data_IF_128854529580
#
_entry.id   IF_128854529580
#
_cell.length_a   1.000
_cell.length_b   1.000
_cell.length_c   1.000
_cell.angle_alpha   90.00
_cell.angle_beta   90.00
_cell.angle_gamma   90.00
#
_symmetry.space_group_name_H-M   'P 1'
#
loop_
_entity.id
_entity.type
_entity.pdbx_description
1 polymer ?
#
# COMPACT_ATOMS: atom_id res chain seq x y z
N UNK A 1 30.78 20.94 -12.22
CA UNK A 1 29.42 21.33 -10.30
C UNK A 1 29.26 22.29 -10.49
N UNK A 2 28.59 22.94 -11.88
CA UNK A 2 27.72 23.77 -11.82
C UNK A 2 26.07 23.64 -11.36
N UNK A 3 26.05 22.06 -12.38
CA UNK A 3 24.70 21.96 -12.67
C UNK A 3 24.09 20.82 -12.15
N UNK A 4 24.68 20.63 -10.97
CA UNK A 4 24.44 19.08 -10.53
C UNK A 4 23.09 19.34 -9.48
N UNK A 5 22.53 20.84 -9.16
CA UNK A 5 21.30 21.12 -8.31
C UNK A 5 20.38 22.03 -8.92
N UNK A 6 20.45 22.10 -10.54
CA UNK A 6 19.40 22.57 -11.64
C UNK A 6 18.34 21.53 -11.61
N UNK A 7 17.09 21.89 -11.47
CA UNK A 7 15.74 21.09 -11.44
C UNK A 7 15.67 21.05 -13.18
N UNK A 8 15.64 19.99 -13.99
CA UNK A 8 14.93 19.52 -14.87
C UNK A 8 13.61 19.56 -15.43
N UNK A 9 13.13 21.00 -16.30
CA UNK A 9 11.54 21.27 -16.21
C UNK A 9 10.96 20.06 -17.03
N UNK A 10 10.08 19.81 -16.68
CA UNK A 10 8.44 19.39 -17.67
C UNK A 10 9.01 17.86 -17.56
N UNK A 11 9.67 17.29 -16.47
CA UNK A 11 10.37 15.83 -16.60
C UNK A 11 9.89 15.22 -15.14
N UNK A 12 9.47 14.25 -15.22
CA UNK A 12 8.20 13.32 -14.34
C UNK A 12 9.44 11.82 -14.07
N UNK A 13 9.14 11.49 -13.15
CA UNK A 13 9.76 9.97 -13.09
C UNK A 13 9.80 9.54 -11.80
N UNK A 14 9.37 8.03 -11.84
CA UNK A 14 8.56 7.61 -10.34
C UNK A 14 9.05 5.94 -10.52
N UNK A 15 9.17 5.96 -9.11
CA UNK A 15 9.84 4.73 -8.03
C UNK A 15 8.61 3.68 -7.89
N UNK A 16 8.59 2.38 -8.04
CA UNK A 16 7.70 1.53 -7.79
C UNK A 16 7.49 1.22 -6.16
N UNK A 17 7.04 1.59 -5.28
CA UNK A 17 7.52 1.07 -4.18
C UNK A 17 5.91 -0.28 -3.46
N UNK A 18 6.27 -1.00 -2.55
CA UNK A 18 5.39 -1.90 -2.15
C UNK A 18 5.63 -1.39 -0.44
N UNK A 19 4.51 -1.28 0.18
CA UNK A 19 4.20 -1.27 1.86
C UNK A 19 3.40 -2.16 2.20
N UNK A 20 3.45 -2.52 3.23
CA UNK A 20 2.63 -3.37 4.50
C UNK A 20 3.16 -4.11 5.04
N UNK A 21 2.23 -5.66 5.27
CA UNK A 21 2.93 -6.28 6.23
C UNK A 21 2.67 -7.70 6.03
N UNK A 22 3.25 -8.56 6.48
CA UNK A 22 3.11 -10.21 6.69
C UNK A 22 2.89 -10.64 7.92
N UNK A 23 1.92 -11.32 8.52
CA UNK A 23 2.19 -11.87 9.68
C UNK A 23 1.43 -13.11 10.19
N UNK A 24 2.20 -14.11 10.82
CA UNK A 24 1.49 -15.52 10.52
C UNK A 24 1.63 -15.64 12.36
N UNK A 25 0.08 -16.34 12.59
CA UNK A 25 -0.24 -17.20 13.98
C UNK A 25 0.66 -17.98 14.29
N UNK A 26 0.82 -17.76 15.70
CA UNK A 26 1.94 -18.74 16.57
C UNK A 26 1.30 -19.34 16.84
N UNK A 27 2.48 -20.81 17.10
CA UNK A 27 1.85 -22.06 17.71
C UNK A 27 2.06 -21.96 19.06
N UNK A 28 1.28 -22.75 19.90
CA UNK A 28 1.19 -22.78 21.48
C UNK A 28 3.22 -22.50 22.23
N UNK A 29 3.55 -23.72 21.79
CA UNK A 29 5.01 -23.55 21.41
C UNK A 29 5.98 -22.07 21.31
N UNK A 30 5.58 -21.33 20.21
CA UNK A 30 6.38 -20.43 19.90
C UNK A 30 5.85 -19.59 21.20
N UNK A 31 4.56 -19.41 21.77
CA UNK A 31 3.57 -18.10 22.31
C UNK A 31 4.52 -18.48 23.92
N UNK A 32 4.84 -19.61 23.94
CA UNK A 32 5.38 -20.28 25.63
C UNK A 32 7.06 -19.45 25.41
N UNK A 33 7.53 -19.23 24.35
CA UNK A 33 8.75 -19.04 24.05
C UNK A 33 9.05 -17.61 24.54
N UNK A 34 8.33 -16.90 24.18
CA UNK A 34 7.82 -15.59 24.08
C UNK A 34 7.52 -14.61 25.65
N UNK A 35 8.41 -13.60 25.67
CA UNK A 35 8.51 -12.83 27.32
C UNK A 35 6.62 -12.20 27.42
N UNK A 36 5.88 -12.07 26.45
CA UNK A 36 4.60 -11.85 26.41
C UNK A 36 3.43 -12.87 25.83
N UNK A 37 2.88 -13.19 27.44
CA UNK A 37 2.21 -14.93 26.99
C UNK A 37 0.63 -14.49 26.26
N UNK A 38 -0.09 -13.15 26.02
CA UNK A 38 -0.69 -12.31 25.65
C UNK A 38 -0.72 -12.21 23.39
N UNK A 39 0.55 -12.47 23.66
CA UNK A 39 0.69 -12.13 21.95
C UNK A 39 0.43 -13.51 21.18
N UNK A 40 -0.43 -13.63 19.98
CA UNK A 40 -0.68 -14.55 19.11
C UNK A 40 -0.40 -14.49 17.66
N UNK A 41 0.00 -13.43 17.49
CA UNK A 41 0.89 -13.71 16.20
C UNK A 41 2.26 -12.91 15.63
N UNK A 42 3.20 -13.21 15.33
CA UNK A 42 4.09 -12.66 14.83
C UNK A 42 4.04 -12.10 13.09
N UNK A 43 4.72 -10.56 13.36
CA UNK A 43 4.43 -9.81 11.71
C UNK A 43 5.74 -8.90 11.36
N UNK A 44 5.75 -8.88 10.36
CA UNK A 44 7.14 -7.77 9.55
C UNK A 44 6.19 -6.52 8.59
N UNK A 45 5.84 -5.69 9.01
CA UNK A 45 5.48 -4.64 8.33
C UNK A 45 6.84 -3.98 7.48
N UNK A 46 7.17 -3.74 6.40
CA UNK A 46 7.44 -3.20 5.53
C UNK A 46 7.76 -2.23 4.36
N UNK A 47 8.77 -1.48 4.02
CA UNK A 47 8.87 -0.46 2.79
C UNK A 47 9.48 -1.89 1.70
N UNK A 48 9.50 -1.38 0.30
CA UNK A 48 10.53 -2.43 -0.51
C UNK A 48 10.34 -2.25 -2.17
N UNK A 49 11.02 -2.52 -3.09
CA UNK A 49 10.94 -2.24 -4.30
C UNK A 49 9.69 -3.29 -4.76
N UNK A 50 8.99 -2.89 -5.64
CA UNK A 50 7.19 -3.43 -5.75
C UNK A 50 8.02 -5.14 -6.69
N UNK A 51 8.92 -4.90 -7.32
CA UNK A 51 9.12 -6.14 -7.95
C UNK A 51 9.86 -7.33 -7.20
N UNK A 52 9.01 -8.41 -6.96
CA UNK A 52 9.75 -9.57 -6.39
C UNK A 52 10.97 -10.12 -7.22
N UNK A 53 11.59 -10.88 -6.23
CA UNK A 53 13.26 -11.40 -6.79
C UNK A 53 12.54 -13.25 -7.12
N UNK A 54 13.17 -13.76 -8.04
CA UNK A 54 12.72 -14.92 -8.37
C UNK A 54 13.23 -16.07 -7.31
N UNK A 55 12.43 -17.09 -7.03
CA UNK A 55 11.99 -17.58 -5.87
C UNK A 55 12.30 -17.09 -4.23
N UNK A 56 11.94 -16.14 -4.61
CA UNK A 56 12.00 -14.84 -3.08
C UNK A 56 10.83 -15.57 -2.64
N UNK A 57 10.82 -16.14 -0.87
CA UNK A 57 9.85 -16.17 0.10
C UNK A 57 8.89 -14.91 0.54
N UNK A 58 9.38 -13.51 0.38
CA UNK A 58 8.79 -12.52 0.36
C UNK A 58 8.22 -12.07 -0.72
N UNK A 59 7.56 -10.60 0.00
CA UNK A 59 6.78 -10.13 -1.69
C UNK A 59 7.99 -8.59 -1.37
N UNK A 60 8.20 -8.77 -2.97
CA UNK A 60 8.52 -7.36 -3.68
C UNK A 60 10.35 -7.75 -2.81
N UNK A 61 11.01 -6.36 -3.45
CA UNK A 61 12.55 -6.15 -2.36
C UNK A 61 13.51 -7.13 -3.36
N UNK A 62 13.15 -6.63 -4.92
CA UNK A 62 14.18 -7.10 -6.22
C UNK A 62 15.70 -6.18 -6.14
N UNK A 63 14.59 -4.86 -5.67
CA UNK A 63 15.81 -3.87 -6.09
C UNK A 63 16.35 -3.50 -4.74
N UNK A 64 17.16 -2.66 -4.73
CA UNK A 64 17.88 -1.81 -3.74
C UNK A 64 17.32 -0.35 -3.62
N UNK A 65 16.57 -0.30 -3.28
CA UNK A 65 15.57 1.34 -2.52
C UNK A 65 16.79 2.46 -1.92
N UNK A 66 17.90 2.31 -1.19
CA UNK A 66 18.46 2.89 -0.95
C UNK A 66 19.04 3.77 -1.28
N UNK A 67 19.13 4.35 -2.76
CA UNK A 67 19.40 4.92 -3.56
C UNK A 67 18.40 6.73 -3.29
N UNK A 68 17.85 6.03 -3.21
CA UNK A 68 16.59 7.22 -3.18
C UNK A 68 15.74 7.65 -1.38
N UNK A 69 16.09 6.54 -1.10
CA UNK A 69 15.07 6.52 0.38
C UNK A 69 15.84 6.13 1.14
N UNK A 70 16.46 7.52 2.37
CA UNK A 70 17.52 7.53 3.46
C UNK A 70 16.72 6.92 4.63
N UNK A 71 15.76 6.82 4.93
CA UNK A 71 15.77 6.42 6.44
C UNK A 71 13.91 6.18 6.17
N UNK A 72 13.75 5.17 6.66
CA UNK A 72 12.15 4.83 7.13
C UNK A 72 11.65 4.92 7.83
N UNK A 73 11.00 5.26 8.96
CA UNK A 73 10.18 5.32 10.40
C UNK A 73 8.87 4.91 10.10
N UNK A 74 8.50 4.06 11.46
CA UNK A 74 7.21 3.22 11.35
C UNK A 74 7.18 3.44 12.99
N UNK A 75 5.61 4.28 12.98
CA UNK A 75 5.40 4.50 14.19
C UNK A 75 4.13 3.46 14.64
N UNK A 76 4.40 2.75 15.71
CA UNK A 76 3.54 1.38 15.67
C UNK A 76 2.83 2.15 17.22
N UNK A 77 1.92 1.38 17.53
CA UNK A 77 0.62 1.26 19.04
C UNK A 77 1.82 1.70 19.78
N UNK A 78 0.84 3.13 20.89
CA UNK A 78 1.62 2.91 21.76
C UNK A 78 2.36 2.17 23.26
N UNK A 79 1.31 1.44 23.16
CA UNK A 79 1.41 0.23 23.96
C UNK A 79 3.14 -0.95 23.52
N UNK A 80 3.63 -0.77 22.75
CA UNK A 80 4.78 -0.92 22.05
C UNK A 80 6.09 -0.10 22.61
N UNK A 81 6.77 -0.88 23.59
CA UNK A 81 8.34 -0.15 23.58
C UNK A 81 9.39 0.58 22.15
N UNK A 82 9.63 1.84 22.80
CA UNK A 82 9.81 2.73 21.42
C UNK A 82 9.26 2.64 20.36
N UNK A 83 7.79 2.96 19.99
CA UNK A 83 6.90 2.67 19.20
C UNK A 83 7.13 3.80 18.19
N UNK A 84 8.47 4.59 18.05
CA UNK A 84 9.22 4.77 16.71
C UNK A 84 9.86 4.35 16.14
N UNK A 85 9.97 3.58 15.50
CA UNK A 85 11.17 2.59 15.03
C UNK A 85 11.53 3.06 13.65
N UNK A 86 13.13 3.89 13.68
CA UNK A 86 13.93 4.41 13.18
C UNK A 86 14.70 3.54 11.91
N UNK A 87 14.53 3.23 10.73
CA UNK A 87 15.29 2.23 10.03
C UNK A 87 16.49 3.08 9.29
N UNK A 88 17.24 2.91 9.51
CA UNK A 88 18.30 4.34 8.41
C UNK A 88 19.15 3.02 6.92
N UNK A 89 18.65 2.23 7.41
CA UNK A 89 19.46 1.13 6.18
C UNK A 89 18.32 0.06 5.66
N UNK A 90 18.51 -0.49 4.28
CA UNK A 90 17.81 -1.61 4.06
C UNK A 90 18.32 -2.73 4.70
N UNK A 91 17.14 -3.70 4.88
CA UNK A 91 16.14 -3.98 4.66
C UNK A 91 15.09 -3.03 5.38
N UNK A 92 14.39 -2.23 5.02
CA UNK A 92 13.21 -0.98 5.60
C UNK A 92 11.87 -1.78 6.15
N UNK A 93 12.30 -2.57 7.18
CA UNK A 93 11.17 -3.62 7.94
C UNK A 93 11.51 -3.55 9.43
N UNK A 94 10.23 -3.59 10.16
CA UNK A 94 10.37 -3.93 11.67
C UNK A 94 9.50 -5.39 11.21
N UNK A 95 9.88 -6.21 12.25
CA UNK A 95 9.72 -7.50 13.05
C UNK A 95 8.79 -7.33 14.49
N UNK A 96 7.65 -7.96 14.96
CA UNK A 96 7.35 -7.58 16.09
C UNK A 96 6.59 -9.01 16.41
N UNK A 97 6.24 -8.74 17.59
CA UNK A 97 4.93 -10.23 17.99
C UNK A 97 3.83 -8.82 18.50
N UNK A 98 2.57 -9.71 18.77
CA UNK A 98 1.11 -8.94 18.93
C UNK A 98 0.28 -9.58 18.91
N UNK A 99 -1.04 -8.99 19.69
CA UNK A 99 -2.55 -9.74 19.09
C UNK A 99 -3.45 -8.83 18.64
N UNK A 100 -3.28 -7.60 18.47
CA UNK A 100 -4.05 -7.01 17.89
C UNK A 100 -3.95 -6.15 16.88
N UNK A 101 -4.50 -5.75 15.52
CA UNK A 101 -4.74 -4.96 14.52
C UNK A 101 -4.80 -3.56 14.88
N UNK A 102 -4.23 -2.58 14.10
CA UNK A 102 -3.76 -1.10 14.13
C UNK A 102 -3.20 -0.53 13.42
N UNK A 103 -3.27 0.76 12.93
CA UNK A 103 -3.04 1.82 12.08
C UNK A 103 -1.29 2.09 12.51
N UNK A 104 -0.48 1.31 11.29
CA UNK A 104 1.38 1.95 11.32
C UNK A 104 0.94 3.47 10.31
N UNK A 105 1.68 4.31 11.27
CA UNK A 105 2.31 5.38 10.45
C UNK A 105 3.61 4.85 9.80
N UNK A 106 3.60 4.96 8.47
CA UNK A 106 4.90 4.57 7.64
C UNK A 106 5.49 6.14 6.47
N UNK A 107 6.42 6.79 7.84
CA UNK A 107 7.54 7.57 7.34
C UNK A 107 8.34 7.87 6.37
N UNK A 108 8.26 7.37 5.20
CA UNK A 108 9.79 7.63 4.12
C UNK A 108 10.60 9.36 3.87
N UNK A 109 11.88 9.22 4.62
CA UNK A 109 12.67 10.16 4.43
C UNK A 109 13.55 9.82 3.09
N UNK A 110 13.94 10.93 1.84
CA UNK A 110 14.29 10.71 1.18
C UNK A 110 15.65 10.92 1.09
N UNK A 111 16.70 10.71 -0.07
CA UNK A 111 18.04 11.49 0.03
C UNK A 111 18.21 12.62 -0.02
N UNK A 112 19.31 13.44 0.00
CA UNK A 112 19.06 14.91 -0.05
C UNK A 112 19.03 15.57 -1.38
N UNK A 113 20.00 14.72 -1.70
CA UNK A 113 19.90 14.93 -3.19
C UNK A 113 18.42 15.04 -3.92
N UNK A 114 17.48 14.58 -3.70
CA UNK A 114 16.15 14.49 -4.19
C UNK A 114 15.48 15.83 -3.81
N UNK A 115 15.77 16.43 -2.76
CA UNK A 115 15.33 17.44 -2.24
C UNK A 115 13.85 17.51 -2.10
N UNK A 116 13.36 16.45 -1.84
CA UNK A 116 11.66 16.03 -1.57
C UNK A 116 11.62 15.97 -0.50
N UNK A 117 10.58 16.72 0.16
CA UNK A 117 9.76 15.99 1.76
C UNK A 117 9.55 14.89 1.85
N UNK A 118 9.39 14.63 2.98
CA UNK A 118 9.04 12.92 3.62
C UNK A 118 7.57 12.91 2.92
N UNK A 119 7.82 11.90 3.09
CA UNK A 119 6.04 10.72 2.49
C UNK A 119 5.67 10.45 3.91
N UNK A 120 4.32 10.62 4.13
CA UNK A 120 3.96 9.83 4.81
C UNK A 120 2.73 9.05 4.58
N UNK A 121 2.95 7.50 5.09
CA UNK A 121 1.57 6.35 4.74
C UNK A 121 1.09 5.82 5.85
N UNK A 122 -0.36 5.31 5.64
CA UNK A 122 -1.02 4.69 6.68
C UNK A 122 -1.01 3.16 6.08
N UNK A 123 -0.60 2.40 7.26
CA UNK A 123 -1.12 1.10 6.81
C UNK A 123 -1.76 0.49 8.01
N UNK A 124 -3.04 -0.39 7.84
CA UNK A 124 -3.49 -1.12 8.88
C UNK A 124 -2.73 -2.27 9.00
N UNK A 125 -2.51 -2.39 10.21
CA UNK A 125 -1.57 -4.02 10.35
C UNK A 125 -2.59 -5.41 10.05
N UNK A 126 -2.59 -6.09 9.15
CA UNK A 126 -3.25 -7.08 8.78
C UNK A 126 -2.71 -8.28 9.76
N UNK A 127 -3.31 -9.25 10.82
CA UNK A 127 -3.30 -10.21 11.45
C UNK A 127 -3.90 -11.71 11.04
N UNK A 128 -4.86 -11.25 10.41
CA UNK A 128 -6.01 -12.36 10.89
C UNK A 128 -6.07 -12.73 9.13
N UNK A 129 -6.47 -13.86 8.83
CA UNK A 129 -7.00 -14.10 7.35
C UNK A 129 -8.41 -13.29 6.53
N UNK A 130 -7.92 -12.79 5.61
CA UNK A 130 -9.24 -12.15 4.92
C UNK A 130 -10.12 -13.16 5.30
N UNK A 131 -11.43 -13.13 5.27
CA UNK A 131 -13.15 -13.31 4.99
C UNK A 131 -13.45 -13.26 4.09
N UNK A 132 -14.04 -14.25 3.57
CA UNK A 132 -15.80 -13.50 2.73
C UNK A 132 -16.65 -12.97 2.95
N UNK A 133 -17.69 -12.97 2.81
CA UNK A 133 -18.79 -12.00 3.05
C UNK A 133 -19.57 -13.22 3.84
N UNK A 134 -19.67 -12.86 5.51
CA UNK A 134 -20.74 -14.01 6.23
C UNK A 134 -19.65 -14.66 7.14
N UNK A 135 -18.31 -14.88 6.85
CA UNK A 135 -17.71 -15.36 7.44
C UNK A 135 -17.14 -14.38 8.57
N UNK A 136 -16.38 -15.34 9.70
CA UNK A 136 -16.03 -14.79 11.23
C UNK A 136 -14.72 -13.76 10.63
N UNK A 137 -14.70 -12.19 11.25
CA UNK A 137 -13.22 -11.16 10.71
C UNK A 137 -12.11 -11.95 11.59
N UNK A 138 -12.15 -12.39 12.63
CA UNK A 138 -11.31 -13.07 13.59
C UNK A 138 -11.53 -14.48 13.62
N UNK A 139 -11.08 -15.61 12.92
CA UNK A 139 -10.83 -16.93 13.06
C UNK A 139 -10.36 -17.20 13.96
N UNK A 140 -10.85 -18.76 15.39
CA UNK A 140 -9.58 -19.24 16.03
C UNK A 140 -8.17 -19.24 15.76
N UNK A 141 -7.59 -19.34 16.52
CA UNK A 141 -6.27 -19.20 16.31
C UNK A 141 -5.44 -20.53 15.69
N UNK A 142 -5.84 -21.39 15.90
CA UNK A 142 -6.08 -23.04 15.21
C UNK A 142 -6.15 -23.05 13.64
N UNK A 143 -7.83 -22.08 13.30
CA UNK A 143 -7.67 -21.94 11.91
C UNK A 143 -6.99 -20.94 11.14
N UNK A 144 -6.46 -19.87 11.79
CA UNK A 144 -5.64 -19.17 11.37
C UNK A 144 -4.20 -19.53 11.11
N UNK A 145 -3.87 -20.71 11.72
CA UNK A 145 -2.39 -21.38 11.94
C UNK A 145 -2.55 -22.16 10.66
N UNK A 146 -3.46 -22.65 10.38
CA UNK A 146 -3.79 -23.49 8.82
C UNK A 146 -3.71 -22.43 7.96
N UNK A 147 -4.41 -21.35 8.23
CA UNK A 147 -4.44 -20.90 6.64
C UNK A 147 -2.52 -19.88 6.43
N UNK A 148 -2.28 -19.74 7.10
CA UNK A 148 -0.74 -19.67 6.97
C UNK A 148 0.04 -18.08 6.97
N UNK A 149 0.77 -18.04 6.26
CA UNK A 149 0.46 -16.47 6.50
C UNK A 149 -0.20 -15.47 5.80
N UNK A 150 -0.95 -14.58 6.49
CA UNK A 150 -1.69 -13.45 6.18
C UNK A 150 -0.24 -12.33 5.65
N UNK A 151 -1.12 -11.98 4.24
CA UNK A 151 0.00 -11.30 3.47
C UNK A 151 -1.32 -9.75 3.28
N UNK A 152 -0.78 -8.66 3.51
CA UNK A 152 -1.27 -7.12 3.33
C UNK A 152 -0.35 -5.92 2.40
N UNK A 153 -0.49 -6.13 1.50
CA UNK A 153 0.28 -5.21 0.52
C UNK A 153 -0.45 -4.60 -0.33
N UNK A 154 0.57 -3.35 -0.30
CA UNK A 154 0.10 -1.84 -1.64
C UNK A 154 1.15 -1.57 -1.99
N UNK A 155 0.78 -1.66 -3.35
CA UNK A 155 1.41 -0.49 -4.52
C UNK A 155 1.53 0.70 -4.16
N UNK A 156 2.22 1.59 -4.72
CA UNK A 156 2.21 2.90 -4.74
C UNK A 156 3.65 3.13 -5.89
N UNK A 157 3.67 4.36 -6.21
CA UNK A 157 4.84 4.62 -7.08
C UNK A 157 5.17 6.43 -6.57
N UNK A 158 6.32 6.13 -5.89
CA UNK A 158 6.90 7.54 -5.48
C UNK A 158 7.59 8.89 -6.86
N UNK A 159 6.83 9.45 -6.62
CA UNK A 159 6.96 10.17 -8.49
C UNK A 159 7.56 11.70 -8.11
N UNK A 160 8.82 11.90 -8.36
CA UNK A 160 9.37 13.23 -8.58
C UNK A 160 9.20 13.71 -9.77
N UNK A 161 8.98 15.02 -9.63
CA UNK A 161 8.42 15.65 -10.47
C UNK A 161 9.74 17.39 -10.48
N UNK A 162 10.01 17.29 -11.54
CA UNK A 162 11.08 18.11 -11.97
C UNK A 162 12.59 18.15 -10.89
N UNK A 163 12.66 16.89 -11.11
CA UNK A 163 13.91 16.61 -10.04
C UNK A 163 14.82 17.21 -10.35
N UNK A 164 16.08 17.53 -9.29
CA UNK A 164 17.42 17.60 -9.80
C UNK A 164 18.50 16.75 -10.39
N UNK A 165 18.91 17.73 -11.81
CA UNK A 165 19.69 17.01 -12.57
C UNK A 165 20.59 16.01 -11.92
N UNK A 166 21.17 15.92 -10.97
CA UNK A 166 21.88 14.87 -9.97
C UNK A 166 21.22 13.74 -9.43
N UNK A 167 19.90 13.83 -8.55
CA UNK A 167 19.12 13.18 -8.40
C UNK A 167 18.75 12.17 -9.82
N UNK A 168 17.82 12.59 -10.50
CA UNK A 168 17.67 12.38 -12.09
C UNK A 168 18.77 11.10 -12.11
N UNK A 169 20.13 11.67 -12.44
CA UNK A 169 21.46 10.90 -12.62
C UNK A 169 21.45 9.56 -11.63
N UNK A 170 21.08 9.70 -10.35
CA UNK A 170 21.14 8.83 -9.57
C UNK A 170 19.75 7.84 -10.06
N UNK A 171 18.90 7.96 -9.97
CA UNK A 171 17.90 7.70 -10.88
C UNK A 171 17.89 6.65 -11.92
N UNK A 172 18.22 7.35 -12.99
CA UNK A 172 18.72 7.19 -14.04
C UNK A 172 19.42 5.16 -14.34
N UNK A 173 20.55 5.62 -13.37
CA UNK A 173 21.75 4.77 -13.10
C UNK A 173 20.70 3.49 -12.48
N UNK A 174 19.82 3.63 -11.53
CA UNK A 174 19.54 2.45 -10.89
C UNK A 174 17.46 2.18 -11.24
N UNK A 175 17.40 2.05 -12.44
CA UNK A 175 15.95 1.33 -13.13
C UNK A 175 15.40 0.38 -12.36
N UNK A 176 14.60 0.71 -11.77
CA UNK A 176 13.80 -0.30 -11.64
C UNK A 176 13.46 -1.83 -12.04
N UNK A 177 13.31 -2.69 -11.59
CA UNK A 177 13.53 -4.02 -12.04
C UNK A 177 11.83 -4.04 -12.13
N UNK A 178 11.34 -4.28 -14.07
CA UNK A 178 9.92 -4.23 -14.26
C UNK A 178 9.40 -5.37 -13.82
N UNK A 179 8.00 -5.53 -13.19
CA UNK A 179 6.92 -6.60 -12.76
C UNK A 179 6.92 -7.49 -14.41
N UNK A 180 6.51 -8.52 -13.18
CA UNK A 180 5.82 -9.47 -14.34
C UNK A 180 4.92 -9.51 -14.96
N UNK A 181 5.02 -9.47 -16.60
CA UNK A 181 3.87 -9.35 -17.29
C UNK A 181 2.17 -10.59 -17.25
N UNK A 182 2.92 -11.54 -16.48
CA UNK A 182 1.87 -12.91 -16.39
C UNK A 182 1.73 -13.21 -14.88
N UNK A 183 0.82 -13.50 -14.82
CA UNK A 183 0.35 -13.91 -12.88
C UNK A 183 1.37 -15.09 -12.98
N UNK A 184 2.39 -15.69 -12.32
CA UNK A 184 2.84 -16.59 -11.45
C UNK A 184 2.92 -17.20 -10.64
N UNK A 185 1.99 -16.14 -9.25
CA UNK A 185 1.81 -16.49 -7.89
C UNK A 185 0.66 -15.99 -7.58
N UNK A 186 0.01 -16.11 -6.63
CA UNK A 186 -0.87 -15.29 -5.87
C UNK A 186 -1.15 -14.00 -6.04
N UNK A 187 -1.80 -12.99 -6.33
CA UNK A 187 -2.22 -11.69 -6.33
C UNK A 187 -2.26 -10.87 -4.73
N UNK A 188 -1.92 -9.65 -4.49
CA UNK A 188 -2.04 -9.55 -3.20
C UNK A 188 -3.58 -9.24 -3.10
N UNK A 189 -3.99 -9.41 -1.79
CA UNK A 189 -5.68 -8.87 -1.92
C UNK A 189 -5.58 -7.63 -1.68
N UNK A 190 -6.89 -6.90 -2.45
CA UNK A 190 -7.03 -5.65 -2.41
C UNK A 190 -8.74 -5.61 -2.30
N UNK A 191 -8.49 -4.22 -1.04
CA UNK A 191 -9.43 -3.80 -0.36
C UNK A 191 -10.81 -3.68 -0.88
N UNK A 192 -10.73 -2.73 -1.99
CA UNK A 192 -11.66 -2.29 -2.94
C UNK A 192 -12.08 -3.19 -4.30
N UNK A 193 -11.45 -4.61 -4.15
CA UNK A 193 -11.93 -5.56 -4.89
C UNK A 193 -11.82 -6.85 -4.42
N UNK A 194 -13.55 -7.25 -3.87
CA UNK A 194 -13.01 -8.28 -3.02
C UNK A 194 -13.45 -9.67 -3.52
N UNK A 195 -13.07 -9.39 -4.92
CA UNK A 195 -13.28 -11.02 -5.72
C UNK A 195 -11.96 -11.25 -5.88
N UNK A 196 -10.80 -10.38 -5.82
CA UNK A 196 -9.57 -10.85 -5.42
C UNK A 196 -9.07 -11.64 -4.52
N UNK A 197 -10.28 -11.88 -3.86
CA UNK A 197 -10.24 -12.21 -2.33
C UNK A 197 -9.72 -14.16 -2.83
N UNK A 198 -9.81 -14.92 -3.36
CA UNK A 198 -9.40 -16.13 -4.16
C UNK A 198 -8.06 -16.22 -4.96
N UNK A 199 -8.55 -15.30 -6.15
CA UNK A 199 -6.81 -15.20 -6.25
C UNK A 199 -5.32 -14.94 -5.74
N UNK A 200 -5.80 -14.48 -4.24
CA UNK A 200 -4.74 -13.85 -3.21
C UNK A 200 -5.02 -14.97 -2.25
N UNK A 201 -5.30 -16.44 -2.13
CA UNK A 201 -4.71 -17.01 -1.43
C UNK A 201 -4.05 -18.08 -1.94
N UNK A 202 -3.16 -18.59 -0.76
CA UNK A 202 -1.95 -19.53 -0.86
C UNK A 202 -0.78 -19.50 -1.33
N UNK A 203 0.25 -18.83 -0.16
CA UNK A 203 1.77 -18.99 -1.24
C UNK A 203 2.14 -17.13 -0.85
N UNK A 204 3.75 -16.78 -0.66
CA UNK A 204 3.59 -15.58 -1.25
C UNK A 204 3.24 -14.78 -2.51
N UNK A 205 2.20 -13.50 -2.51
CA UNK A 205 1.53 -12.96 -3.89
C UNK A 205 2.98 -12.14 -4.16
N UNK A 206 2.74 -11.91 -5.55
CA UNK A 206 3.35 -10.50 -6.68
C UNK A 206 2.39 -9.70 -7.31
N UNK A 207 3.06 -8.17 -7.37
CA UNK A 207 2.35 -7.70 -8.21
C UNK A 207 2.59 -8.17 -9.49
N UNK A 208 1.91 -7.57 -10.23
CA UNK A 208 2.20 -8.03 -11.81
C UNK A 208 1.26 -7.04 -12.70
N UNK A 209 2.14 -6.52 -14.36
CA UNK A 209 1.86 -5.45 -15.10
C UNK A 209 0.18 -5.25 -15.52
N UNK A 210 -0.34 -6.88 -14.91
CA UNK A 210 -1.29 -7.14 -15.40
C UNK A 210 -2.52 -6.71 -14.65
N UNK A 211 -2.33 -6.23 -13.49
CA UNK A 211 -3.48 -5.83 -12.19
C UNK A 211 -3.21 -4.31 -12.35
N UNK A 212 -2.39 -3.64 -13.00
CA UNK A 212 -1.86 -2.35 -13.42
C UNK A 212 -3.21 -2.07 -14.68
N UNK A 213 -3.00 -2.73 -15.79
CA UNK A 213 -4.02 -2.67 -16.41
C UNK A 213 -5.71 -3.27 -15.73
N UNK A 214 -5.55 -4.21 -15.64
CA UNK A 214 -7.14 -4.51 -14.17
C UNK A 214 -7.35 -3.20 -13.93
N UNK A 215 -6.41 -2.44 -13.12
CA UNK A 215 -7.01 -1.38 -12.22
C UNK A 215 -7.41 -0.13 -12.82
N UNK A 216 -6.55 0.44 -13.57
CA UNK A 216 -7.09 1.24 -14.91
C UNK A 216 -8.11 1.06 -15.46
N UNK A 217 -8.58 -0.53 -16.05
CA UNK A 217 -10.17 -0.21 -16.58
C UNK A 217 -11.28 -0.03 -15.27
N UNK A 218 -10.37 -0.62 -14.47
CA UNK A 218 -11.97 -0.32 -13.20
C UNK A 218 -11.93 1.02 -12.49
N UNK A 219 -10.93 1.87 -12.76
CA UNK A 219 -10.85 3.24 -12.46
C UNK A 219 -11.54 4.03 -13.26
N UNK A 220 -11.16 4.02 -14.88
CA UNK A 220 -12.38 4.14 -15.94
C UNK A 220 -13.62 3.88 -15.96
N UNK A 221 -13.96 2.74 -15.63
CA UNK A 221 -15.08 2.64 -15.81
C UNK A 221 -15.95 2.98 -14.28
N UNK A 222 -15.16 2.94 -13.16
CA UNK A 222 -16.07 3.97 -11.65
C UNK A 222 -15.73 5.67 -12.35
N UNK A 223 -15.11 6.01 -13.20
CA UNK A 223 -14.64 7.28 -13.67
C UNK A 223 -16.00 7.93 -14.37
N UNK A 224 -16.63 6.69 -15.58
CA UNK A 224 -17.35 6.67 -16.30
C UNK A 224 -18.75 6.81 -15.66
N UNK A 225 -19.53 5.69 -14.50
CA UNK A 225 -20.09 5.75 -13.46
C UNK A 225 -20.51 7.31 -12.90
N UNK A 226 -19.26 7.75 -12.17
CA UNK A 226 -19.72 8.95 -11.47
C UNK A 226 -20.35 10.54 -12.71
N UNK A 227 -19.57 10.26 -13.59
CA UNK A 227 -19.77 11.24 -14.63
C UNK A 227 -21.35 11.03 -14.71
N UNK A 228 -21.67 9.97 -15.28
CA UNK A 228 -22.86 9.59 -15.79
C UNK A 228 -24.05 9.78 -14.17
N UNK A 229 -23.94 9.94 -13.43
CA UNK A 229 -24.30 10.11 -12.21
C UNK A 229 -24.66 11.51 -11.81
N UNK A 230 -23.04 12.19 -11.84
CA UNK A 230 -22.96 14.13 -11.80
C UNK A 230 -24.08 14.66 -12.52
N UNK A 231 -23.94 13.84 -14.12
CA UNK A 231 -24.87 14.57 -15.29
C UNK A 231 -26.42 14.17 -15.01
N UNK A 232 -26.93 13.24 -14.16
CA UNK A 232 -28.06 12.71 -13.64
C UNK A 232 -28.68 13.67 -12.56
N UNK A 233 -28.18 14.00 -11.72
CA UNK A 233 -27.78 14.69 -10.12
C UNK A 233 -28.24 16.29 -11.07
N UNK A 234 -27.00 16.70 -11.91
CA UNK A 234 -27.40 18.52 -12.46
C UNK A 234 -28.66 17.98 -13.19
N UNK A 235 -29.01 17.12 -13.74
CA UNK A 235 -30.70 17.24 -14.72
C UNK A 235 -31.86 17.36 -13.50
N UNK A 236 -31.95 17.26 -12.45
CA UNK A 236 -32.56 16.48 -11.66
C UNK A 236 -32.92 17.85 -10.94
N UNK A 237 -31.54 18.39 -10.63
CA UNK A 237 -31.35 20.10 -9.86
C UNK A 237 -32.34 20.64 -10.91
N UNK A 238 -31.80 21.07 -12.18
CA UNK A 238 -32.21 21.87 -12.99
C UNK A 238 -33.79 22.39 -12.73
N UNK A 239 -34.25 20.57 -13.37
CA UNK A 239 -35.61 20.52 -13.18
C UNK A 239 -36.42 20.90 -11.96
N UNK A 240 -35.43 20.79 -10.93
CA UNK A 240 -36.01 21.55 -9.24
C UNK A 240 -36.54 22.72 -9.38
N UNK A 241 -35.20 23.41 -9.89
CA UNK A 241 -35.25 24.61 -9.70
C UNK A 241 -36.18 25.54 -10.66
N UNK A 242 -36.32 24.83 -12.15
CA UNK A 242 -37.49 25.22 -12.77
C UNK A 242 -39.07 25.17 -12.11
N UNK A 243 -39.02 24.34 -11.36
CA UNK A 243 -40.63 23.85 -10.22
C UNK A 243 -40.54 24.71 -9.18
N UNK A 244 -39.67 25.25 -8.75
CA UNK A 244 -39.14 26.00 -7.39
C UNK A 244 -39.69 27.39 -7.66
N UNK A 245 -38.96 27.90 -8.91
CA UNK A 245 -39.22 29.21 -9.43
C UNK A 245 -40.68 29.41 -9.89
N UNK A 246 -41.52 28.21 -10.90
CA UNK A 246 -43.13 27.95 -10.48
C UNK A 246 -43.79 28.37 -9.71
N UNK A 247 -43.41 27.66 -8.65
CA UNK A 247 -44.16 27.50 -6.97
C UNK A 247 -44.03 28.91 -6.39
N UNK A 248 -43.03 29.74 -6.59
CA UNK A 248 -42.71 30.84 -6.16
C UNK A 248 -43.30 31.91 -6.55
N UNK A 249 -43.75 31.94 -8.04
CA UNK A 249 -44.00 32.48 -8.86
C UNK A 249 -45.78 32.40 -8.37
N UNK A 250 -46.75 31.30 -8.68
CA UNK A 250 -47.59 30.88 -8.04
C UNK A 250 -48.08 31.08 -6.37
N UNK A 251 -46.99 31.24 -5.64
CA UNK A 251 -47.11 31.78 -3.96
C UNK A 251 -47.08 33.79 -3.71
N UNK A 252 -46.42 34.46 -4.86
CA UNK A 252 -46.72 35.79 -5.02
C UNK A 252 -47.49 36.47 -5.15
N UNK A 253 -48.32 36.38 -5.47
CA UNK A 253 -50.09 35.97 -5.61
C UNK A 253 -50.70 35.85 -5.06
#
# INVERSE_FOLDING_TARGET
MSNDRVRVRGLSIFRPIIYGNTATALSEKDRQALPYADHTHKWTVAVRSAASAPNSDIVGGADDISHFIKRVTFKLHDTYANPSRNIDKPPFEVSETGWGEFEIQIRITFVAESGEKAMTLYHHLKLHPWAAAGEPEIPPLEVAIKHGPVHSWQYDEVVFNDPFQNFLNILTAHPPTPLPKVKRRPVPFHLANPGSLEASKGGVPEFTQLMEKEEQERLEEARKAVIAETDKWRNILIEKEKELESLKQLAGN
#
